data_IF_242334025053
#
_entry.id   IF_242334025053
#
_cell.length_a   1.000
_cell.length_b   1.000
_cell.length_c   1.000
_cell.angle_alpha   90.00
_cell.angle_beta   90.00
_cell.angle_gamma   90.00
#
_symmetry.space_group_name_H-M   'P 1'
#
loop_
_entity.id
_entity.type
_entity.pdbx_description
1 polymer ?
#
# COMPACT_ATOMS: atom_id res chain seq x y z
N UNK A 1 -11.04 8.85 18.88
CA UNK A 1 -11.15 8.72 17.39
C UNK A 1 -10.03 7.50 17.62
N UNK A 2 -9.17 7.01 18.43
CA UNK A 2 -8.55 5.74 18.33
C UNK A 2 -8.69 4.57 18.59
N UNK A 3 -10.04 4.32 19.18
CA UNK A 3 -10.93 3.55 19.09
C UNK A 3 -11.35 2.65 17.99
N UNK A 4 -11.98 3.39 17.32
CA UNK A 4 -12.27 2.95 15.88
C UNK A 4 -11.02 2.27 14.92
N UNK A 5 -9.95 2.92 14.97
CA UNK A 5 -8.78 2.21 14.13
C UNK A 5 -8.47 1.11 14.59
N UNK A 6 -8.54 0.54 16.19
CA UNK A 6 -8.05 -0.27 17.02
C UNK A 6 -9.08 -1.27 16.32
N UNK A 7 -9.91 -1.35 15.43
CA UNK A 7 -10.77 -2.60 15.27
C UNK A 7 -10.58 -3.11 14.02
N UNK A 8 -9.72 -2.42 13.02
CA UNK A 8 -9.52 -2.78 11.83
C UNK A 8 -9.77 -1.47 10.82
N UNK A 9 -8.68 -2.01 9.52
CA UNK A 9 -8.76 -0.95 8.75
C UNK A 9 -9.45 -1.71 7.37
N UNK A 10 -9.93 -1.10 6.16
CA UNK A 10 -10.00 -1.27 4.81
C UNK A 10 -8.74 -1.32 4.27
N UNK A 11 -8.87 -2.20 3.52
CA UNK A 11 -7.64 -2.97 2.35
C UNK A 11 -7.78 -3.67 1.53
N UNK A 12 -6.59 -3.97 0.99
CA UNK A 12 -6.54 -5.32 -0.20
C UNK A 12 -6.46 -6.50 0.75
N UNK A 13 -7.30 -7.24 -0.08
CA UNK A 13 -7.45 -9.02 0.25
C UNK A 13 -6.50 -9.87 -0.59
N UNK A 14 -6.23 -10.87 -0.21
CA UNK A 14 -5.61 -11.60 -1.42
C UNK A 14 -5.55 -11.60 -2.79
N UNK A 15 -6.72 -11.69 -2.83
CA UNK A 15 -7.44 -11.64 -4.30
C UNK A 15 -6.89 -10.50 -5.29
N UNK A 16 -7.24 -9.03 -4.38
CA UNK A 16 -5.97 -7.47 -4.83
C UNK A 16 -5.15 -7.89 -5.53
N UNK A 17 -4.48 -8.52 -3.76
CA UNK A 17 -3.02 -8.35 -4.32
C UNK A 17 -2.52 -9.53 -5.27
N UNK A 18 -2.95 -10.46 -5.23
CA UNK A 18 -2.69 -11.68 -6.79
C UNK A 18 -3.23 -10.76 -7.95
N UNK A 19 -4.14 -10.19 -8.27
CA UNK A 19 -4.02 -9.10 -9.35
C UNK A 19 -3.43 -8.25 -9.48
N UNK A 20 -3.45 -7.06 -8.42
CA UNK A 20 -2.21 -6.09 -8.97
C UNK A 20 -0.58 -6.94 -9.05
N UNK A 21 -0.25 -7.72 -8.33
CA UNK A 21 0.95 -8.71 -9.15
C UNK A 21 0.55 -9.36 -10.82
N UNK A 22 -0.63 -9.44 -10.95
CA UNK A 22 -0.42 -10.12 -12.16
C UNK A 22 -0.54 -8.84 -13.42
N UNK A 23 -0.45 -7.77 -12.90
CA UNK A 23 -0.67 -6.73 -13.47
C UNK A 23 0.75 -5.90 -14.06
N UNK A 24 1.42 -6.35 -13.34
CA UNK A 24 3.24 -6.40 -13.54
C UNK A 24 3.29 -4.90 -12.91
N UNK A 25 2.92 -4.10 -12.23
CA UNK A 25 2.73 -3.32 -11.54
C UNK A 25 4.43 -2.79 -10.56
N UNK A 26 4.63 -1.94 -10.52
CA UNK A 26 6.08 -1.53 -10.06
C UNK A 26 5.85 -1.25 -8.45
N UNK A 27 4.55 -0.14 -7.63
CA UNK A 27 4.00 0.19 -6.61
C UNK A 27 2.53 0.35 -6.72
N UNK A 28 2.44 -0.75 -4.91
CA UNK A 28 0.94 -0.39 -4.86
C UNK A 28 0.93 0.63 -4.27
N UNK A 29 -0.04 1.39 -3.60
CA UNK A 29 -0.57 2.46 -2.36
C UNK A 29 -1.44 2.68 -1.95
N UNK A 30 -1.62 3.05 -0.63
CA UNK A 30 -3.45 3.21 0.05
C UNK A 30 -3.06 4.34 1.01
N UNK A 31 -3.99 5.01 1.38
CA UNK A 31 -4.22 5.95 2.88
C UNK A 31 -4.35 5.03 3.90
N UNK A 32 -4.17 4.14 3.87
CA UNK A 32 -4.22 2.62 5.27
C UNK A 32 -2.86 2.67 5.69
N UNK A 33 -2.65 2.44 7.06
CA UNK A 33 -1.56 1.51 7.46
C UNK A 33 -0.40 0.85 6.87
N UNK A 34 -1.27 -0.22 6.23
CA UNK A 34 -0.63 -1.37 5.94
C UNK A 34 -1.12 -2.08 4.32
N UNK A 35 -1.87 -1.31 3.43
CA UNK A 35 -2.70 -1.61 2.47
C UNK A 35 -3.65 -2.69 2.43
N UNK A 36 -2.72 -3.59 3.23
CA UNK A 36 -3.61 -4.98 3.78
C UNK A 36 -4.82 -4.81 4.05
N UNK A 37 -5.91 -5.55 4.24
CA UNK A 37 -7.35 -5.20 5.23
C UNK A 37 -6.66 -6.15 6.43
N UNK A 38 -7.39 -5.26 7.69
CA UNK A 38 -7.30 -5.75 8.31
C UNK A 38 -8.80 -5.98 9.31
N UNK A 39 -8.65 -6.86 10.34
CA UNK A 39 -7.72 -7.67 10.82
C UNK A 39 -7.14 -8.93 9.82
N UNK A 40 -5.66 -8.61 10.30
CA UNK A 40 -5.02 -9.75 9.43
C UNK A 40 -4.98 -11.28 9.09
N UNK A 41 -5.81 -11.61 10.36
CA UNK A 41 -6.04 -13.32 10.71
C UNK A 41 -7.32 -13.71 9.73
N UNK A 42 -8.20 -12.60 9.48
CA UNK A 42 -9.50 -12.64 8.87
C UNK A 42 -9.60 -12.97 7.57
N UNK A 43 -8.50 -12.78 6.75
CA UNK A 43 -8.32 -13.46 5.18
C UNK A 43 -8.26 -14.55 5.49
N UNK A 44 -8.22 -16.01 5.79
CA UNK A 44 -7.98 -17.43 5.71
C UNK A 44 -7.05 -17.82 4.38
N UNK A 45 -5.83 -17.19 4.78
CA UNK A 45 -4.97 -17.40 3.64
C UNK A 45 -3.92 -17.67 4.42
N UNK A 46 -2.55 -18.38 4.04
CA UNK A 46 -1.16 -18.21 4.12
C UNK A 46 -0.34 -17.28 4.80
N UNK A 47 -0.63 -16.43 3.83
CA UNK A 47 -0.24 -14.77 4.40
C UNK A 47 -1.24 -14.29 5.66
N UNK A 48 -0.74 -13.96 6.45
CA UNK A 48 -1.48 -13.02 7.22
C UNK A 48 -1.45 -11.62 7.00
N UNK A 49 -0.47 -10.70 5.93
CA UNK A 49 -0.38 -9.58 5.24
C UNK A 49 -0.21 -10.27 3.90
N UNK A 50 -0.71 -10.73 2.83
CA UNK A 50 -0.88 -10.81 1.40
C UNK A 50 -0.53 -10.20 0.90
N UNK A 51 -0.34 -8.77 0.71
CA UNK A 51 -0.13 -7.93 -0.13
C UNK A 51 1.64 -7.36 0.34
N UNK A 52 2.03 -7.32 1.73
CA UNK A 52 2.75 -7.15 2.18
C UNK A 52 3.93 -8.70 2.12
N UNK A 53 3.49 -10.25 2.06
CA UNK A 53 4.52 -11.12 1.90
C UNK A 53 4.43 -11.14 0.49
N UNK A 54 3.27 -11.62 -0.25
CA UNK A 54 3.21 -11.73 -1.85
C UNK A 54 3.99 -11.10 -2.51
N UNK A 55 3.24 -9.62 -2.72
CA UNK A 55 4.06 -8.43 -3.47
C UNK A 55 5.33 -7.67 -2.92
N UNK A 56 5.34 -7.50 -1.67
CA UNK A 56 6.54 -6.80 -1.44
C UNK A 56 7.55 -7.54 -1.17
N UNK A 57 7.67 -8.45 -0.66
CA UNK A 57 8.27 -9.32 -0.30
C UNK A 57 9.26 -10.51 -1.75
N UNK A 58 7.66 -11.56 -2.17
CA UNK A 58 8.48 -11.71 -3.12
C UNK A 58 8.15 -11.37 -4.07
N UNK A 59 7.56 -10.49 -4.87
CA UNK A 59 7.62 -9.92 -6.04
C UNK A 59 8.64 -8.34 -6.38
N UNK A 60 8.82 -8.19 -5.01
CA UNK A 60 9.92 -6.52 -5.08
C UNK A 60 9.07 -5.45 -5.36
N UNK A 61 7.78 -5.69 -5.45
CA UNK A 61 6.49 -4.51 -5.69
C UNK A 61 6.51 -3.32 -4.34
N UNK A 62 6.87 -2.30 -4.81
CA UNK A 62 6.70 -1.11 -3.51
C UNK A 62 5.37 -1.04 -2.71
N UNK A 63 5.16 -0.73 -1.73
CA UNK A 63 4.68 -0.69 -0.75
C UNK A 63 4.62 0.52 0.13
N UNK A 64 3.65 1.69 -0.47
CA UNK A 64 3.50 2.89 0.01
C UNK A 64 2.03 2.77 1.11
N UNK A 65 2.19 3.45 2.33
CA UNK A 65 1.47 3.52 3.05
C UNK A 65 1.27 4.46 3.54
N UNK A 66 -0.08 5.06 4.54
CA UNK A 66 -0.61 6.77 4.67
C UNK A 66 -0.14 7.57 3.63
N UNK A 67 -0.34 7.28 2.51
CA UNK A 67 -0.95 8.33 1.79
C UNK A 67 -1.98 9.15 1.36
N UNK A 68 -1.49 10.62 1.31
CA UNK A 68 -2.54 11.20 1.58
C UNK A 68 -3.23 11.48 0.29
N UNK A 69 -4.34 10.76 -0.22
CA UNK A 69 -5.22 10.69 -1.49
C UNK A 69 -5.96 11.56 -1.94
N UNK A 70 -6.29 12.34 -0.79
CA UNK A 70 -7.97 12.92 -0.94
C UNK A 70 -7.83 13.79 -1.59
N UNK A 71 -6.37 14.55 -2.08
CA UNK A 71 -6.35 15.66 -3.17
C UNK A 71 -6.49 15.56 -4.14
N UNK A 72 -6.28 13.96 -4.81
CA UNK A 72 -6.34 14.15 -5.95
C UNK A 72 -7.72 12.97 -6.21
N UNK A 73 -8.22 12.74 -5.10
CA UNK A 73 -10.01 12.25 -5.38
C UNK A 73 -10.37 13.09 -5.43
N UNK A 74 -10.82 14.12 -5.42
CA UNK A 74 -11.33 15.73 -4.75
C UNK A 74 -11.27 16.68 -6.44
N UNK A 75 -10.05 16.22 -6.72
CA UNK A 75 -9.49 16.51 -7.98
C UNK A 75 -10.24 15.70 -8.96
N UNK A 76 -10.71 14.78 -9.09
CA UNK A 76 -10.93 13.48 -9.77
C UNK A 76 -9.62 13.13 -10.59
N UNK A 77 -8.84 12.74 -10.22
CA UNK A 77 -7.35 13.20 -11.06
C UNK A 77 -6.88 11.40 -10.97
N UNK A 78 -7.65 10.43 -12.15
CA UNK A 78 -7.06 8.84 -12.02
C UNK A 78 -5.99 8.72 -12.90
N UNK A 79 -5.03 9.41 -13.48
CA UNK A 79 -3.17 9.54 -13.80
C UNK A 79 -2.91 10.37 -13.87
N UNK A 80 -1.93 10.45 -13.76
CA UNK A 80 -0.85 11.04 -14.20
C UNK A 80 0.76 10.74 -13.69
N UNK A 81 1.90 11.77 -13.79
CA UNK A 81 3.19 11.16 -13.65
C UNK A 81 3.56 11.16 -12.03
N UNK A 82 3.88 10.28 -11.68
CA UNK A 82 4.07 9.73 -10.12
C UNK A 82 5.58 9.35 -9.95
N UNK A 83 5.88 10.48 -9.19
CA UNK A 83 7.45 10.42 -8.70
C UNK A 83 7.56 10.17 -7.17
N UNK A 84 8.10 9.28 -6.66
CA UNK A 84 8.71 8.91 -5.15
C UNK A 84 9.95 8.09 -4.88
N UNK A 85 10.64 8.76 -4.11
CA UNK A 85 11.95 7.93 -3.51
C UNK A 85 11.90 7.45 -2.05
N UNK A 86 12.22 6.38 -2.02
CA UNK A 86 12.94 6.36 -0.47
C UNK A 86 14.25 7.17 0.03
N UNK A 87 14.41 7.26 1.41
CA UNK A 87 15.26 7.60 2.13
C UNK A 87 16.47 6.72 1.67
N UNK A 88 17.68 6.92 1.48
CA UNK A 88 19.05 6.31 1.33
C UNK A 88 19.61 5.91 3.04
N UNK A 89 18.56 5.35 3.35
CA UNK A 89 19.38 4.84 4.87
C UNK A 89 19.79 3.11 5.13
N UNK A 90 21.31 3.20 4.68
CA UNK A 90 21.76 1.64 5.20
C UNK A 90 21.50 1.21 6.47
N UNK A 91 20.81 -0.54 5.79
CA UNK A 91 20.36 -0.98 6.88
C UNK A 91 18.69 -1.24 7.03
N UNK A 92 18.14 0.01 6.70
CA UNK A 92 16.70 0.59 7.25
C UNK A 92 16.07 -0.42 6.17
N UNK A 93 14.58 -1.11 6.72
CA UNK A 93 13.99 -2.38 6.17
C UNK A 93 12.34 -1.06 5.84
N UNK A 94 12.87 -0.10 6.04
CA UNK A 94 11.54 1.08 5.35
C UNK A 94 11.70 2.34 5.65
N UNK A 95 11.26 3.56 4.93
CA UNK A 95 11.71 4.97 4.80
C UNK A 95 10.81 5.92 5.05
N UNK A 96 10.40 6.80 5.48
CA UNK A 96 9.43 8.35 5.18
C UNK A 96 9.85 7.81 3.51
N UNK A 97 8.36 8.99 2.71
CA UNK A 97 8.94 9.40 1.81
C UNK A 97 8.08 10.71 1.14
N UNK A 98 7.89 10.89 0.14
CA UNK A 98 7.14 12.41 -0.18
C UNK A 98 6.81 12.14 -1.64
N UNK A 99 5.52 11.16 -1.83
CA UNK A 99 5.14 10.99 -3.45
C UNK A 99 4.34 12.56 -3.95
N UNK A 100 4.81 12.26 -4.46
CA UNK A 100 4.49 13.64 -5.77
C UNK A 100 3.67 12.84 -7.06
N UNK A 101 2.34 14.04 -7.67
CA UNK A 101 1.93 13.11 -8.55
C UNK A 101 1.95 14.70 -9.78
N UNK A 102 2.04 14.22 -10.67
CA UNK A 102 1.47 15.56 -11.53
C UNK A 102 0.68 15.16 -12.60
N UNK A 103 -0.31 16.74 -12.81
CA UNK A 103 -1.78 15.90 -13.28
C UNK A 103 -2.11 17.31 -13.99
#
# INVERSE_FOLDING_TARGET
>A
MCAIWAKGEPGFGLSVCEYLASRDIALQMGDTSANDAQPFDEQGNEYAVPCHTGNQTRRGIWNLENVDTKSLVDAKVYEGAFSWAPLRIVGATGSPGNPVVLY
#
